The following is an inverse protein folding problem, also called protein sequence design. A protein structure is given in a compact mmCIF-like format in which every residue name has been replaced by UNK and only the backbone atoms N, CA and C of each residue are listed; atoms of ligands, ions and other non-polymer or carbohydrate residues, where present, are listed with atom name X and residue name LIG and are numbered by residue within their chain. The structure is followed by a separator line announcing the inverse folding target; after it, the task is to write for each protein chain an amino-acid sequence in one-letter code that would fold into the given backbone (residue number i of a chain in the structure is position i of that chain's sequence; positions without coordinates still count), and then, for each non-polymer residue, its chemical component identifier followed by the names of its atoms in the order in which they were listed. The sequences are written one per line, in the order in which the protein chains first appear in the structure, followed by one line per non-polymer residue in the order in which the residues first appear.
data_IF_347026017651
#
_entry.id   IF_347026017651
#
_cell.length_a   1.000
_cell.length_b   1.000
_cell.length_c   1.000
_cell.angle_alpha   90.00
_cell.angle_beta   90.00
_cell.angle_gamma   90.00
#
_symmetry.space_group_name_H-M   'P 1'
#
loop_
_entity.id
_entity.type
_entity.pdbx_description
1 polymer ?
#
# COMPACT_ATOMS: atom_id res chain seq x y z
N UNK A 1 11.61 -20.80 9.52
CA UNK A 1 12.75 -19.85 9.34
C UNK A 1 12.31 -18.94 8.19
N UNK A 2 12.59 -17.39 8.18
CA UNK A 2 11.93 -16.70 6.75
C UNK A 2 13.16 -16.84 5.91
N UNK A 3 12.63 -16.62 4.43
CA UNK A 3 13.28 -16.83 3.59
C UNK A 3 13.88 -15.12 3.09
N UNK A 4 14.69 -15.07 2.79
CA UNK A 4 15.28 -13.48 2.24
C UNK A 4 14.51 -12.83 1.43
N UNK A 5 13.69 -13.20 0.59
CA UNK A 5 12.29 -12.24 0.57
C UNK A 5 11.78 -11.84 2.04
N UNK A 6 11.18 -12.69 2.22
CA UNK A 6 10.28 -12.49 3.27
C UNK A 6 10.93 -11.10 4.52
N UNK A 7 12.09 -11.71 4.83
CA UNK A 7 13.15 -10.67 5.59
C UNK A 7 13.60 -8.97 5.00
N UNK A 8 13.44 -8.98 4.05
CA UNK A 8 13.16 -7.71 3.26
C UNK A 8 11.79 -7.34 3.03
N UNK A 9 11.24 -7.90 2.54
CA UNK A 9 9.12 -7.42 3.14
C UNK A 9 9.07 -7.11 4.62
N UNK A 10 9.77 -7.66 4.90
CA UNK A 10 9.29 -7.01 6.61
C UNK A 10 10.22 -5.74 7.04
N UNK A 11 11.71 -5.76 6.55
CA UNK A 11 12.36 -4.64 6.32
C UNK A 11 11.64 -3.34 5.79
N UNK A 12 11.29 -3.53 4.66
CA UNK A 12 10.50 -2.17 3.68
C UNK A 12 9.36 -1.55 4.26
N UNK A 13 8.78 -3.00 5.38
CA UNK A 13 7.50 -2.59 6.25
C UNK A 13 8.17 -1.63 7.70
N UNK A 14 9.18 -2.15 8.23
CA UNK A 14 9.44 -1.48 8.93
C UNK A 14 9.94 0.15 8.46
N UNK A 15 10.85 0.61 7.39
CA UNK A 15 11.11 1.55 6.73
C UNK A 15 9.92 2.31 6.54
N UNK A 16 9.11 1.85 5.97
CA UNK A 16 7.36 2.67 5.34
C UNK A 16 7.03 3.72 6.67
N UNK A 17 7.09 2.67 8.11
CA UNK A 17 6.51 3.12 9.28
C UNK A 17 7.50 4.02 9.47
N UNK A 18 8.76 3.86 10.00
CA UNK A 18 9.48 4.53 10.26
C UNK A 18 10.09 5.80 9.50
N UNK A 19 10.00 5.81 8.44
CA UNK A 19 10.61 6.47 7.57
C UNK A 19 9.65 7.83 6.64
N UNK A 20 8.32 7.23 6.60
CA UNK A 20 7.25 7.76 5.68
C UNK A 20 6.38 8.13 6.59
N UNK A 21 6.38 7.45 7.94
CA UNK A 21 5.33 8.05 8.80
C UNK A 21 5.29 8.53 9.45
N UNK A 22 6.94 8.29 10.50
CA UNK A 22 7.14 9.29 11.23
C UNK A 22 8.15 10.19 11.15
N UNK A 23 8.72 10.05 10.28
CA UNK A 23 9.93 11.11 9.46
C UNK A 23 9.64 12.34 9.20
N UNK A 24 9.48 13.08 10.02
CA UNK A 24 9.17 14.72 9.80
C UNK A 24 9.87 15.65 8.99
N UNK A 25 11.20 15.54 8.83
CA UNK A 25 12.35 15.79 7.49
C UNK A 25 11.78 15.36 6.08
N UNK A 26 11.14 14.29 6.23
CA UNK A 26 10.16 14.20 4.69
C UNK A 26 8.91 14.41 4.62
N UNK A 27 8.59 15.45 5.59
CA UNK A 27 7.30 16.04 5.42
C UNK A 27 5.92 15.65 5.83
N UNK A 28 6.41 14.08 7.08
CA UNK A 28 5.40 13.41 7.29
C UNK A 28 5.09 13.79 8.66
N UNK A 29 3.95 14.40 8.95
CA UNK A 29 3.67 14.92 10.95
C UNK A 29 2.83 13.95 11.36
N UNK A 30 3.84 12.35 11.74
CA UNK A 30 2.62 11.96 12.59
C UNK A 30 1.84 12.92 13.88
N UNK A 31 2.45 13.24 14.65
CA UNK A 31 2.18 13.63 15.63
C UNK A 31 1.20 15.02 15.26
N UNK A 32 1.19 15.76 14.70
CA UNK A 32 0.55 16.68 13.49
C UNK A 32 -1.34 15.77 13.41
N UNK A 33 -0.45 14.35 12.15
CA UNK A 33 -1.90 13.84 12.19
C UNK A 33 -3.17 13.44 13.33
N UNK A 34 -2.23 13.08 14.05
CA UNK A 34 -2.62 12.36 15.46
C UNK A 34 -3.65 13.31 16.13
N UNK A 35 -3.07 14.88 16.09
CA UNK A 35 -4.26 15.78 17.23
C UNK A 35 -5.62 16.26 15.65
N UNK A 36 -5.05 16.29 14.85
CA UNK A 36 -6.13 16.01 13.77
C UNK A 36 -7.10 15.05 13.97
N UNK A 37 -6.60 13.80 13.98
CA UNK A 37 -7.42 12.40 14.10
C UNK A 37 -8.41 12.49 15.79
N UNK A 38 -7.63 12.74 17.04
CA UNK A 38 -7.76 13.31 18.28
C UNK A 38 -9.04 13.90 18.05
N UNK A 39 -9.48 15.32 17.52
CA UNK A 39 -10.78 15.70 16.68
C UNK A 39 -11.73 14.92 17.08
N UNK A 40 -11.61 14.61 15.57
CA UNK A 40 -12.39 13.56 14.79
C UNK A 40 -12.92 12.26 15.39
N UNK A 41 -11.58 11.64 16.42
CA UNK A 41 -12.11 10.74 17.09
C UNK A 41 -13.03 11.01 18.64
N UNK A 42 -14.03 12.18 18.57
CA UNK A 42 -14.78 12.56 19.51
C UNK A 42 -16.15 12.38 19.05
N UNK A 43 -16.18 12.20 18.03
CA UNK A 43 -17.97 12.04 17.04
C UNK A 43 -17.72 10.62 16.57
N UNK A 44 -16.50 10.17 16.20
CA UNK A 44 -16.14 8.92 15.06
C UNK A 44 -15.47 7.69 15.70
N UNK A 45 -15.31 6.65 15.77
CA UNK A 45 -14.29 5.51 15.38
C UNK A 45 -13.49 5.59 14.66
N UNK A 46 -12.14 6.14 14.84
CA UNK A 46 -11.58 6.18 13.43
C UNK A 46 -10.09 5.38 13.82
N UNK A 47 -10.16 4.37 12.85
CA UNK A 47 -8.85 3.88 12.78
C UNK A 47 -7.73 3.85 11.15
N UNK A 48 -6.81 3.99 11.75
CA UNK A 48 -5.83 4.48 10.82
C UNK A 48 -4.96 2.80 10.75
N UNK A 49 -4.45 2.85 9.42
CA UNK A 49 -3.76 1.45 8.74
C UNK A 49 -3.03 2.44 7.74
N UNK A 50 -1.41 1.24 7.79
CA UNK A 50 -0.61 1.16 6.79
C UNK A 50 -0.52 0.37 6.03
N UNK A 51 -0.65 0.07 4.54
CA UNK A 51 -0.92 -1.20 3.82
C UNK A 51 0.43 -0.95 3.13
N UNK A 52 1.09 -1.72 2.31
CA UNK A 52 1.91 -2.10 1.13
C UNK A 52 1.29 -2.20 0.38
N UNK A 53 0.86 -1.64 -0.98
CA UNK A 53 0.19 -2.68 -1.91
C UNK A 53 1.46 -2.62 -3.20
N UNK A 54 1.59 -3.96 -3.64
CA UNK A 54 2.22 -4.29 -4.70
C UNK A 54 1.58 -3.81 -6.23
N UNK A 55 2.13 -2.97 -7.07
CA UNK A 55 1.33 -2.87 -8.38
C UNK A 55 2.44 -3.34 -9.44
N UNK A 56 3.54 -4.33 -9.18
CA UNK A 56 4.19 -4.53 -10.34
C UNK A 56 4.21 -5.93 -10.72
N UNK A 57 2.95 -6.79 -9.48
CA UNK A 57 2.49 -7.93 -9.76
C UNK A 57 0.84 -8.07 -9.54
N UNK A 58 0.52 -8.45 -10.26
CA UNK A 58 -0.95 -8.89 -10.27
C UNK A 58 -0.96 -10.17 -9.44
N UNK A 59 -0.55 -9.56 -8.32
CA UNK A 59 -0.53 -10.55 -6.58
C UNK A 59 -2.31 -10.56 -6.18
N UNK A 60 -3.29 -9.89 -6.86
CA UNK A 60 -4.43 -10.03 -6.24
C UNK A 60 -5.10 -9.33 -7.19
N UNK A 61 -6.21 -9.92 -7.71
CA UNK A 61 -7.44 -9.69 -8.51
C UNK A 61 -8.31 -9.75 -7.51
N UNK A 62 -8.97 -8.38 -7.33
CA UNK A 62 -9.99 -7.70 -6.40
C UNK A 62 -11.15 -7.86 -7.05
N UNK A 63 -12.20 -8.41 -6.41
CA UNK A 63 -13.99 -8.49 -6.61
C UNK A 63 -14.49 -7.46 -5.58
N UNK A 64 -15.57 -6.45 -6.49
CA UNK A 64 -15.63 -6.00 -5.34
C UNK A 64 -17.40 -6.72 -4.82
N UNK A 65 -17.68 -6.57 -4.13
CA UNK A 65 -19.46 -7.74 -4.38
C UNK A 65 -19.26 -8.88 -4.23
N UNK A 66 -20.45 -9.50 -4.09
CA UNK A 66 -21.19 -11.41 -4.17
C UNK A 66 -21.08 -10.78 -5.79
N UNK A 67 -21.91 -10.26 -6.30
CA UNK A 67 -22.57 -10.39 -7.73
C UNK A 67 -21.46 -9.56 -8.68
N UNK A 68 -21.18 -10.19 -9.64
CA UNK A 68 -20.78 -10.26 -11.34
C UNK A 68 -19.56 -9.51 -11.34
N UNK A 69 -18.23 -10.20 -12.54
CA UNK A 69 -17.28 -10.64 -12.92
C UNK A 69 -16.35 -9.92 -12.80
N UNK A 70 -16.73 -8.45 -12.28
CA UNK A 70 -15.99 -7.19 -12.59
C UNK A 70 -14.85 -7.22 -11.27
N UNK A 71 -13.76 -7.28 -12.04
CA UNK A 71 -12.12 -7.43 -11.31
C UNK A 71 -11.46 -6.28 -11.79
N UNK A 72 -10.57 -5.68 -10.56
CA UNK A 72 -9.99 -4.62 -10.42
C UNK A 72 -8.54 -5.20 -10.03
N UNK A 73 -7.32 -4.20 -10.50
CA UNK A 73 -6.13 -4.28 -9.97
C UNK A 73 -5.75 -2.70 -9.85
N UNK A 74 -4.62 -2.57 -9.05
CA UNK A 74 -3.76 -1.48 -8.68
C UNK A 74 -2.69 -1.69 -9.66
N UNK A 75 -2.57 0.09 -10.61
CA UNK A 75 -1.48 0.28 -11.54
C UNK A 75 -0.69 1.92 -10.50
N UNK A 76 0.26 2.11 -11.08
CA UNK A 76 0.77 3.21 -10.67
C UNK A 76 0.80 3.91 -11.98
N UNK A 77 0.38 5.41 -11.77
CA UNK A 77 -0.16 5.87 -12.78
C UNK A 77 0.71 7.87 -12.65
N UNK A 78 1.55 8.61 -13.40
CA UNK A 78 1.67 9.85 -12.65
C UNK A 78 2.64 10.00 -11.34
N UNK A 79 3.04 8.72 -10.53
CA UNK A 79 3.61 8.84 -9.34
C UNK A 79 2.15 8.69 -8.22
N UNK A 80 1.34 8.29 -8.78
CA UNK A 80 -0.15 8.15 -8.21
C UNK A 80 -0.18 6.26 -8.24
N UNK A 81 -1.21 5.63 -7.17
CA UNK A 81 -1.76 4.27 -6.99
C UNK A 81 -2.92 4.58 -7.56
N UNK A 82 -3.25 3.96 -8.83
CA UNK A 82 -4.65 4.04 -9.58
C UNK A 82 -5.22 2.70 -9.16
N UNK A 83 -6.26 2.12 -8.85
CA UNK A 83 -6.96 1.00 -8.96
C UNK A 83 -8.49 1.29 -10.64
N UNK A 84 -8.24 0.11 -10.79
CA UNK A 84 -8.79 0.15 -12.08
C UNK A 84 -9.65 -0.97 -12.62
N UNK A 85 -10.83 -0.80 -13.00
CA UNK A 85 -11.04 -2.69 -13.69
C UNK A 85 -10.23 -2.95 -15.02
N UNK A 86 -10.06 -3.93 -14.99
CA UNK A 86 -9.63 -5.07 -15.92
C UNK A 86 -10.88 -6.10 -16.20
N UNK A 87 -10.32 -5.84 -17.44
CA UNK A 87 -10.97 -7.44 -18.49
C UNK A 87 -10.00 -8.15 -18.16
N UNK A 88 -9.79 -9.26 -17.62
CA UNK A 88 -9.30 -10.29 -17.22
C UNK A 88 -9.80 -11.79 -17.04
N UNK A 89 -10.19 -12.90 -17.19
CA UNK A 89 -9.96 -13.85 -16.66
C UNK A 89 -9.32 -14.73 -15.56
N UNK A 90 -9.77 -15.75 -14.61
CA UNK A 90 -8.81 -16.00 -13.78
C UNK A 90 -7.54 -16.57 -14.50
N UNK A 91 -7.74 -17.64 -14.95
CA UNK A 91 -7.04 -18.21 -16.18
C UNK A 91 -5.98 -17.19 -16.50
N UNK A 92 -6.22 -15.55 -17.37
CA UNK A 92 -5.32 -14.93 -18.03
C UNK A 92 -4.38 -14.37 -17.12
N UNK A 93 -5.03 -14.28 -15.74
CA UNK A 93 -4.72 -13.85 -14.60
C UNK A 93 -3.23 -14.52 -13.98
N UNK A 94 -3.92 -16.05 -13.70
CA UNK A 94 -2.74 -16.58 -13.45
C UNK A 94 -1.18 -17.07 -14.59
N UNK A 95 -1.44 -17.11 -16.14
CA UNK A 95 -0.67 -17.50 -17.02
C UNK A 95 0.38 -15.93 -16.82
N UNK A 96 -0.41 -14.56 -16.82
CA UNK A 96 0.12 -13.53 -16.56
C UNK A 96 1.26 -13.52 -15.15
N UNK A 97 0.69 -13.94 -14.02
CA UNK A 97 1.30 -13.92 -13.04
C UNK A 97 2.79 -14.98 -12.89
N UNK A 98 2.56 -15.97 -13.49
CA UNK A 98 3.54 -17.18 -13.77
C UNK A 98 4.58 -16.66 -14.74
N UNK A 99 4.20 -15.28 -15.85
CA UNK A 99 5.45 -15.04 -16.49
C UNK A 99 5.88 -13.45 -15.25
N UNK A 100 5.55 -12.99 -14.76
CA UNK A 100 5.86 -12.30 -13.71
C UNK A 100 6.16 -12.22 -12.47
N UNK A 101 5.98 -13.85 -12.13
CA UNK A 101 7.04 -14.68 -11.42
C UNK A 101 8.78 -14.74 -11.72
N UNK A 102 8.58 -15.10 -12.42
CA UNK A 102 9.71 -15.38 -13.75
C UNK A 102 10.35 -13.94 -14.14
N UNK A 103 9.81 -13.21 -14.22
CA UNK A 103 10.50 -11.84 -14.55
C UNK A 103 10.99 -11.07 -13.38
N UNK A 104 10.63 -11.77 -12.03
CA UNK A 104 10.77 -11.01 -11.05
C UNK A 104 11.93 -11.96 -10.13
N UNK A 105 11.69 -13.37 -10.56
CA UNK A 105 13.06 -13.98 -9.79
C UNK A 105 14.52 -13.13 -10.22
N UNK A 106 14.37 -13.10 -12.14
CA UNK A 106 15.45 -12.25 -12.22
C UNK A 106 15.68 -11.26 -12.28
N UNK A 107 14.83 -10.24 -11.55
CA UNK A 107 15.00 -8.83 -11.29
C UNK A 107 15.70 -9.04 -9.71
N UNK A 108 15.01 -10.14 -9.04
CA UNK A 108 15.38 -10.15 -6.92
C UNK A 108 17.18 -11.14 -7.60
N UNK A 109 17.22 -11.85 -8.18
CA UNK A 109 18.35 -12.39 -8.65
C UNK A 109 19.73 -11.02 -8.72
N UNK A 110 19.42 -10.44 -10.05
CA UNK A 110 20.50 -8.75 -10.34
C UNK A 110 20.25 -8.40 -8.86
N UNK A 111 19.31 -8.14 -8.78
CA UNK A 111 18.95 -6.79 -7.44
C UNK A 111 20.01 -7.34 -6.32
N UNK A 112 20.13 -8.63 -6.10
CA UNK A 112 21.14 -9.08 -4.98
C UNK A 112 22.11 -9.84 -5.59
N UNK A 113 22.74 -9.57 -6.47
CA UNK A 113 24.45 -10.09 -7.08
C UNK A 113 24.92 -9.10 -6.49
N UNK A 114 25.00 -8.10 -5.08
CA UNK A 114 25.58 -7.10 -4.25
C UNK A 114 25.07 -7.47 -3.25
N UNK A 115 25.75 -7.68 -2.52
CA UNK A 115 25.62 -7.45 -0.97
C UNK A 115 24.79 -6.33 -0.54
N UNK A 116 23.44 -6.58 -0.34
CA UNK A 116 23.21 -5.29 0.45
C UNK A 116 22.71 -5.52 2.51
N UNK A 117 23.15 -4.66 2.95
CA UNK A 117 23.21 -4.39 4.32
C UNK A 117 21.56 -3.66 4.43
N UNK A 118 21.27 -4.09 5.55
CA UNK A 118 19.94 -3.67 5.55
C UNK A 118 19.45 -2.37 6.21
N UNK A 119 20.79 -2.15 6.93
CA UNK A 119 20.26 -0.50 8.01
C UNK A 119 21.23 0.39 6.46
N UNK A 120 21.43 0.18 5.35
CA UNK A 120 22.47 1.00 4.70
C UNK A 120 21.56 0.97 3.31
N UNK A 121 20.62 -0.10 2.88
CA UNK A 121 19.70 -0.14 1.63
C UNK A 121 18.60 1.32 1.36
N UNK A 122 19.16 1.39 0.12
CA UNK A 122 18.20 1.84 -0.40
C UNK A 122 16.49 1.75 -0.55
N UNK A 123 15.63 2.08 0.37
CA UNK A 123 14.45 1.12 0.45
C UNK A 123 13.67 2.07 -0.62
N UNK A 124 13.85 3.39 -0.90
CA UNK A 124 12.88 3.98 -2.17
C UNK A 124 13.18 3.24 -3.13
N UNK A 125 14.42 2.68 -3.50
CA UNK A 125 15.28 2.06 -4.66
C UNK A 125 14.78 0.91 -4.64
N UNK A 126 14.51 -0.05 -3.44
CA UNK A 126 14.07 -1.13 -3.68
C UNK A 126 12.44 -1.24 -3.70
N UNK A 127 11.65 -0.22 -3.46
CA UNK A 127 10.26 -0.07 -3.75
C UNK A 127 10.24 0.07 -4.48
N UNK A 128 11.03 1.03 -5.71
CA UNK A 128 10.31 1.15 -7.45
C UNK A 128 10.77 0.10 -8.08
N UNK A 129 12.04 -0.73 -7.69
CA UNK A 129 12.57 -1.69 -8.34
C UNK A 129 11.08 -3.07 -7.85
N UNK A 130 10.85 -3.19 -6.82
CA UNK A 130 9.97 -4.08 -6.51
C UNK A 130 8.44 -4.00 -6.50
N UNK A 131 8.18 -2.13 -7.34
CA UNK A 131 6.93 -1.99 -7.03
C UNK A 131 6.12 -1.81 -5.88
N UNK A 132 6.58 -2.01 -5.04
CA UNK A 132 6.06 -1.70 -3.40
C UNK A 132 5.16 -0.03 -3.83
N UNK A 133 4.04 -0.02 -3.15
CA UNK A 133 3.76 1.12 -3.22
C UNK A 133 3.24 1.17 -1.82
N UNK A 134 3.67 2.10 -0.58
CA UNK A 134 2.90 2.27 0.29
C UNK A 134 1.64 3.39 0.45
N UNK A 135 0.55 2.71 1.23
CA UNK A 135 -0.73 3.40 1.24
C UNK A 135 -0.70 4.02 2.88
N UNK A 136 -0.98 4.89 3.59
CA UNK A 136 -1.49 5.06 4.41
C UNK A 136 -3.23 5.55 4.24
N UNK A 137 -4.03 4.81 4.92
CA UNK A 137 -5.60 4.81 4.75
C UNK A 137 -6.18 5.00 6.36
N UNK A 138 -6.80 6.18 6.31
CA UNK A 138 -7.53 6.67 7.31
C UNK A 138 -9.24 6.31 7.12
N UNK A 139 -9.57 5.17 8.09
CA UNK A 139 -10.95 4.86 7.59
C UNK A 139 -12.00 5.19 8.99
N UNK A 140 -12.71 5.85 8.95
CA UNK A 140 -13.68 6.10 10.15
C UNK A 140 -14.83 5.44 9.93
N UNK A 141 -14.88 4.84 10.89
CA UNK A 141 -15.76 3.98 11.11
C UNK A 141 -16.99 4.87 12.29
N UNK A 142 -18.20 5.15 12.19
CA UNK A 142 -19.62 5.27 13.32
C UNK A 142 -19.44 4.61 14.48
N UNK A 143 -19.23 5.01 15.69
CA UNK A 143 -19.50 3.94 16.36
C UNK A 143 -21.58 4.05 16.75
N UNK A 144 -22.23 4.99 16.43
CA UNK A 144 -23.43 5.33 16.81
C UNK A 144 -23.86 6.29 15.58
N UNK A 145 -23.64 6.94 14.48
CA UNK A 145 -24.06 8.16 13.46
C UNK A 145 -24.49 7.57 12.16
N UNK A 146 -25.03 8.88 11.61
CA UNK A 146 -25.69 8.36 10.42
C UNK A 146 -24.61 8.84 9.25
N UNK A 147 -24.53 7.63 8.31
CA UNK A 147 -22.56 7.10 7.67
C UNK A 147 -23.13 7.84 6.34
N UNK A 148 -24.28 8.90 6.08
CA UNK A 148 -24.76 8.97 5.08
C UNK A 148 -23.50 10.44 4.25
N UNK A 149 -22.80 11.06 5.05
CA UNK A 149 -21.86 11.79 5.06
C UNK A 149 -20.37 10.95 4.61
N UNK A 150 -19.97 9.91 5.24
CA UNK A 150 -18.82 9.21 5.57
C UNK A 150 -17.87 9.88 4.50
N UNK A 151 -17.60 9.53 3.10
CA UNK A 151 -16.94 9.98 2.18
C UNK A 151 -16.64 11.55 2.21
N UNK A 152 -17.52 12.71 2.53
CA UNK A 152 -17.00 14.28 2.78
C UNK A 152 -16.13 13.74 3.88
N UNK A 153 -16.62 13.66 4.96
CA UNK A 153 -15.89 13.45 6.11
C UNK A 153 -14.19 12.63 5.74
N UNK A 154 -14.50 11.94 5.32
CA UNK A 154 -12.87 10.81 4.97
C UNK A 154 -12.19 12.11 4.06
N UNK A 155 -12.71 12.57 3.39
CA UNK A 155 -12.23 13.84 1.87
C UNK A 155 -11.77 15.00 3.31
N UNK A 156 -12.24 15.77 4.20
CA UNK A 156 -11.90 16.49 4.77
C UNK A 156 -10.81 16.04 5.94
N UNK A 157 -11.01 14.88 6.08
CA UNK A 157 -9.88 14.55 7.18
C UNK A 157 -8.01 14.62 6.14
N UNK A 158 -8.40 13.73 5.05
CA UNK A 158 -7.39 13.53 4.05
C UNK A 158 -6.93 15.03 3.86
N UNK A 159 -7.69 15.98 3.50
CA UNK A 159 -7.10 17.39 3.38
C UNK A 159 -6.39 18.04 4.39
N UNK A 160 -6.59 17.51 5.38
CA UNK A 160 -6.20 18.24 6.47
C UNK A 160 -4.58 17.35 6.87
N UNK A 161 -4.42 16.16 6.70
CA UNK A 161 -3.35 15.21 7.25
C UNK A 161 -1.99 15.73 5.79
#
# INVERSE_FOLDING_TARGET
MLSGRELLEYGYKGYVVTDLIFNKEKGNDFRGMEKILDEYTKKYRIFVGAWIKNYGYLKSLYMLGEEEEVRYQYFKENGELVFKQVDLTYEEFWDKEKENEKKFSEIYDEYFKEVRQFETMNWDEYAETFSYFPILYVVLKCKECDLSNKEEVEKEVYEKI
#
